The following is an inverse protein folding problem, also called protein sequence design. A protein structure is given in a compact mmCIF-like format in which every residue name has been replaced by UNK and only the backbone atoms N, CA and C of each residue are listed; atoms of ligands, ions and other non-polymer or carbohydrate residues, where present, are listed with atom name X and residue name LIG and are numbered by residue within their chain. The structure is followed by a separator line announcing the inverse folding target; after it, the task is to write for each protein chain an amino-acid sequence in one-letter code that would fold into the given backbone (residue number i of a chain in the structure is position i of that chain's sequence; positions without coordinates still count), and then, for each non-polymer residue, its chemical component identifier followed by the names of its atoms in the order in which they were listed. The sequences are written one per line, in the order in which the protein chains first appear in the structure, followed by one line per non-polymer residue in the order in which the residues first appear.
data_IF_759275692329
#
_entry.id   IF_759275692329
#
_cell.length_a   1.000
_cell.length_b   1.000
_cell.length_c   1.000
_cell.angle_alpha   90.00
_cell.angle_beta   90.00
_cell.angle_gamma   90.00
#
_symmetry.space_group_name_H-M   'P 1'
#
loop_
_entity.id
_entity.type
_entity.pdbx_description
1 polymer ?
#
# COMPACT_ATOMS: atom_id res chain seq x y z
N UNK A 1 22.44 -12.56 10.02
CA UNK A 1 21.34 -11.80 9.85
C UNK A 1 20.64 -11.64 7.96
N UNK A 2 19.23 -11.86 7.59
CA UNK A 2 18.71 -12.40 6.34
C UNK A 2 18.83 -10.82 5.88
N UNK A 3 19.48 -10.53 4.51
CA UNK A 3 19.39 -9.04 4.25
C UNK A 3 18.06 -9.10 3.91
N UNK A 4 17.57 -7.61 3.95
CA UNK A 4 16.22 -7.52 3.55
C UNK A 4 15.85 -7.22 2.12
N UNK A 5 14.24 -7.65 1.80
CA UNK A 5 14.22 -7.93 0.42
C UNK A 5 14.55 -7.04 -0.75
N UNK A 6 14.50 -7.37 -1.92
CA UNK A 6 14.57 -6.38 -3.01
C UNK A 6 12.53 -5.81 -3.48
N UNK A 7 12.22 -5.40 -2.76
CA UNK A 7 10.91 -4.89 -2.82
C UNK A 7 10.90 -3.84 -3.21
N UNK A 8 11.90 -3.02 -3.45
CA UNK A 8 11.99 -2.00 -4.10
C UNK A 8 11.14 -1.75 -5.90
N UNK A 9 10.37 -0.53 -5.77
CA UNK A 9 9.98 -0.58 -7.54
C UNK A 9 8.82 -0.17 -7.50
N UNK A 10 8.04 -0.47 -8.43
CA UNK A 10 7.13 -0.36 -8.53
C UNK A 10 5.87 -1.42 -8.56
N UNK A 11 4.97 -0.92 -8.29
CA UNK A 11 3.82 -2.21 -8.38
C UNK A 11 2.62 -1.77 -8.88
N UNK A 12 1.71 -2.68 -9.46
CA UNK A 12 0.48 -2.56 -9.82
C UNK A 12 -0.52 -3.20 -8.58
N UNK A 13 -0.92 -2.44 -8.16
CA UNK A 13 -2.19 -2.16 -6.96
C UNK A 13 -3.34 -2.31 -7.57
N UNK A 14 -4.52 -3.23 -6.95
CA UNK A 14 -5.48 -3.50 -7.21
C UNK A 14 -6.00 -3.49 -5.21
N UNK A 15 -6.88 -2.96 -5.21
CA UNK A 15 -8.14 -2.61 -4.04
C UNK A 15 -9.73 -2.55 -4.28
N UNK A 16 -10.10 -3.51 -3.41
CA UNK A 16 -11.72 -3.59 -3.52
C UNK A 16 -11.90 -2.85 -1.25
N UNK A 17 -13.13 -2.17 -1.79
CA UNK A 17 -13.46 -1.60 -0.91
C UNK A 17 -14.86 -2.17 -0.29
N UNK A 18 -14.69 -2.48 1.04
CA UNK A 18 -15.71 -3.16 1.51
C UNK A 18 -16.59 -2.72 2.29
N UNK A 19 -17.82 -2.94 2.07
CA UNK A 19 -19.24 -2.85 2.62
C UNK A 19 -19.05 -3.14 4.40
N UNK A 20 -20.13 -2.97 5.31
CA UNK A 20 -20.27 -3.42 6.58
C UNK A 20 -20.38 -4.87 7.03
N UNK A 21 -20.77 -5.65 5.63
CA UNK A 21 -21.29 -7.06 5.69
C UNK A 21 -20.11 -7.67 5.02
N UNK A 22 -18.98 -7.41 4.34
CA UNK A 22 -17.70 -7.84 3.98
C UNK A 22 -18.07 -7.79 2.08
N UNK A 23 -19.45 -7.24 2.01
CA UNK A 23 -19.10 -7.09 0.35
C UNK A 23 -18.16 -6.25 -0.14
N UNK A 24 -17.80 -6.54 -1.68
CA UNK A 24 -17.41 -5.54 -2.41
C UNK A 24 -17.95 -4.41 -2.43
N UNK A 25 -17.99 -3.41 -2.20
CA UNK A 25 -18.56 -1.85 -2.90
C UNK A 25 -17.81 -1.54 -4.44
N UNK A 26 -16.95 -1.26 -4.34
CA UNK A 26 -16.24 -0.95 -5.36
C UNK A 26 -14.68 -1.08 -5.08
N UNK A 27 -14.36 -1.49 -6.49
CA UNK A 27 -13.17 -1.69 -6.79
C UNK A 27 -12.37 -0.79 -7.53
N UNK A 28 -10.66 -0.26 -6.89
CA UNK A 28 -9.99 0.75 -8.10
C UNK A 28 -8.59 0.10 -7.97
N UNK A 29 -8.19 0.57 -8.92
CA UNK A 29 -6.36 0.38 -9.09
C UNK A 29 -5.53 1.72 -8.64
N UNK A 30 -4.19 1.12 -8.36
CA UNK A 30 -2.98 2.62 -8.62
C UNK A 30 -2.37 1.57 -8.88
N UNK A 31 -1.18 2.89 -8.74
CA UNK A 31 -0.05 2.52 -8.53
C UNK A 31 0.87 2.40 -6.54
N UNK A 32 1.42 1.75 -6.89
CA UNK A 32 2.65 1.43 -5.62
C UNK A 32 3.81 1.29 -5.55
N UNK A 33 4.39 2.87 -5.46
CA UNK A 33 5.63 2.91 -5.34
C UNK A 33 6.16 2.32 -3.74
N UNK A 34 7.47 1.78 -3.62
CA UNK A 34 8.23 1.06 -2.83
C UNK A 34 9.77 1.86 -3.08
N UNK A 35 10.20 3.09 -1.99
CA UNK A 35 11.33 2.92 -2.20
C UNK A 35 12.19 2.71 -0.74
N UNK A 36 13.08 2.01 -1.47
CA UNK A 36 14.42 2.17 0.05
C UNK A 36 15.47 2.70 -0.08
N UNK A 37 16.13 2.94 0.85
CA UNK A 37 17.07 3.84 0.68
C UNK A 37 18.37 2.88 2.37
N UNK A 38 19.04 3.32 2.37
CA UNK A 38 19.96 2.64 3.48
C UNK A 38 19.36 3.06 5.03
N UNK A 39 18.84 3.97 5.20
CA UNK A 39 18.26 4.53 6.39
C UNK A 39 16.76 4.52 6.65
N UNK A 40 16.09 4.74 5.28
CA UNK A 40 14.41 4.71 4.99
C UNK A 40 13.86 3.74 4.33
N UNK A 41 12.62 3.23 4.83
CA UNK A 41 11.65 2.79 3.92
C UNK A 41 10.51 3.52 3.60
N UNK A 42 9.98 3.88 2.31
CA UNK A 42 8.92 5.03 2.31
C UNK A 42 7.62 3.98 1.21
N UNK A 43 6.63 3.99 1.31
CA UNK A 43 5.42 3.70 0.45
C UNK A 43 4.32 4.82 -0.33
N UNK A 44 4.32 5.04 -1.36
CA UNK A 44 3.60 5.85 -1.86
C UNK A 44 2.52 4.77 -2.69
N UNK A 45 1.12 5.64 -2.19
CA UNK A 45 0.45 5.04 -3.09
C UNK A 45 -0.45 6.44 -4.11
N UNK A 46 -0.83 6.25 -5.49
CA UNK A 46 -1.44 7.02 -6.54
C UNK A 46 -2.86 6.02 -6.76
N UNK A 47 -3.64 6.75 -6.72
CA UNK A 47 -4.83 6.04 -7.62
C UNK A 47 -4.44 6.93 -8.98
N UNK A 48 -4.86 6.56 -10.03
CA UNK A 48 -5.64 7.42 -11.20
C UNK A 48 -7.12 6.56 -11.77
N UNK A 49 -8.03 7.64 -12.60
CA UNK A 49 -9.12 6.97 -13.22
C UNK A 49 -9.91 8.32 -12.33
N UNK A 50 -11.04 7.53 -12.12
CA UNK A 50 -12.62 8.21 -11.41
C UNK A 50 -11.83 9.42 -10.22
N UNK A 51 -11.25 8.92 -9.66
CA UNK A 51 -10.62 9.79 -7.79
C UNK A 51 -9.11 9.60 -8.11
N UNK A 52 -8.71 10.66 -8.45
CA UNK A 52 -6.87 11.13 -8.22
C UNK A 52 -7.03 11.10 -7.08
N UNK A 53 -5.98 10.24 -6.25
CA UNK A 53 -5.41 10.49 -5.06
C UNK A 53 -4.06 10.03 -4.71
N UNK A 54 -3.50 10.63 -3.24
CA UNK A 54 -2.34 10.09 -2.82
C UNK A 54 -2.11 9.82 -1.76
N UNK A 55 -1.30 9.48 -0.97
CA UNK A 55 -0.53 9.04 0.13
C UNK A 55 0.77 8.22 0.40
N UNK A 56 1.37 8.73 1.38
CA UNK A 56 2.77 8.45 2.07
C UNK A 56 2.42 7.76 3.22
N UNK A 57 3.79 6.97 3.51
CA UNK A 57 4.06 6.47 4.85
C UNK A 57 4.52 6.80 6.01
N UNK A 58 4.35 6.90 7.14
CA UNK A 58 5.17 7.61 8.14
C UNK A 58 4.92 6.54 9.29
N UNK A 59 5.18 5.00 9.51
CA UNK A 59 5.84 4.20 10.28
C UNK A 59 6.34 2.75 9.71
N UNK A 60 6.31 2.50 8.69
CA UNK A 60 7.00 1.32 8.25
C UNK A 60 7.67 0.46 9.06
N UNK A 61 7.04 -1.08 8.45
CA UNK A 61 7.91 -1.94 9.42
C UNK A 61 7.66 -3.39 8.78
N UNK A 62 8.88 -3.73 8.04
CA UNK A 62 9.26 -4.79 7.04
C UNK A 62 9.94 -5.88 8.26
N UNK A 63 8.90 -7.20 8.24
CA UNK A 63 8.97 -8.78 8.84
C UNK A 63 9.63 -9.24 7.75
N UNK A 64 10.78 -10.48 7.96
CA UNK A 64 10.77 -11.79 7.76
C UNK A 64 9.77 -13.04 8.56
N UNK A 65 8.87 -13.45 7.50
CA UNK A 65 8.07 -14.80 8.27
C UNK A 65 9.40 -15.81 7.82
N UNK A 66 8.86 -17.37 8.92
CA UNK A 66 9.42 -18.46 8.86
C UNK A 66 9.11 -18.90 7.46
N UNK A 67 8.08 -18.85 6.46
CA UNK A 67 7.97 -19.11 5.40
C UNK A 67 8.68 -18.81 4.23
N UNK A 68 9.69 -17.49 4.43
CA UNK A 68 10.16 -16.96 3.45
C UNK A 68 9.48 -15.80 2.94
N UNK A 69 7.97 -15.33 2.95
CA UNK A 69 7.43 -14.49 2.98
C UNK A 69 8.18 -13.27 3.69
N UNK A 70 7.44 -12.32 2.91
CA UNK A 70 8.11 -10.88 4.14
C UNK A 70 6.36 -10.45 4.35
N UNK A 71 6.29 -9.63 5.57
CA UNK A 71 4.61 -8.72 6.09
C UNK A 71 5.37 -7.44 6.54
N UNK A 72 4.65 -6.43 5.50
CA UNK A 72 5.49 -5.09 5.84
C UNK A 72 4.03 -4.47 6.17
N UNK A 73 3.83 -3.42 7.20
CA UNK A 73 2.91 -2.99 7.73
C UNK A 73 3.22 -1.34 7.86
N UNK A 74 2.35 -0.62 7.42
CA UNK A 74 2.61 0.78 7.45
C UNK A 74 1.51 1.79 7.83
N UNK A 75 1.49 3.13 8.39
CA UNK A 75 0.51 4.18 8.81
C UNK A 75 1.16 4.50 7.27
N UNK A 76 -0.23 5.36 6.99
CA UNK A 76 -0.20 6.15 5.57
C UNK A 76 -1.08 7.28 6.26
N UNK A 77 -1.10 8.63 5.51
CA UNK A 77 -1.39 9.66 5.13
C UNK A 77 -1.67 9.99 3.90
N UNK A 78 -2.53 11.03 3.87
CA UNK A 78 -3.05 12.15 2.45
C UNK A 78 -1.43 12.74 2.76
N UNK A 79 -0.80 12.39 1.25
CA UNK A 79 0.01 13.39 0.39
C UNK A 79 -0.40 14.94 0.57
N UNK A 80 0.11 16.02 1.49
CA UNK A 80 0.22 17.43 1.50
C UNK A 80 0.69 17.56 -0.32
N UNK A 81 1.74 17.02 -0.70
CA UNK A 81 2.51 17.74 -1.49
C UNK A 81 1.72 17.10 -2.82
N UNK A 82 0.74 16.76 -2.80
CA UNK A 82 0.04 16.35 -4.33
C UNK A 82 -1.23 16.96 -4.44
N UNK A 83 -1.76 17.93 -5.47
CA UNK A 83 -2.58 18.48 -6.03
C UNK A 83 -3.82 18.06 -5.35
N UNK A 84 -4.32 16.48 -5.98
CA UNK A 84 -5.66 15.89 -5.50
C UNK A 84 -5.69 15.29 -3.49
N UNK A 85 -4.73 15.68 -2.68
CA UNK A 85 -4.92 15.71 -1.43
C UNK A 85 -4.22 16.65 -0.45
N UNK A 86 -3.92 17.43 -1.15
CA UNK A 86 -3.33 18.59 -0.43
C UNK A 86 -4.06 20.00 0.62
N UNK A 87 -5.62 19.53 0.31
CA UNK A 87 -6.85 19.62 1.26
C UNK A 87 -7.21 18.46 2.36
N UNK A 88 -6.88 17.38 2.01
CA UNK A 88 -7.17 16.18 2.58
C UNK A 88 -6.77 15.84 3.92
N UNK A 89 -7.08 15.26 5.13
CA UNK A 89 -6.98 14.77 6.19
C UNK A 89 -6.88 13.29 6.66
N UNK A 90 -7.46 12.11 6.10
CA UNK A 90 -7.25 11.20 5.87
C UNK A 90 -5.75 10.46 6.41
N UNK A 91 -6.33 9.37 7.36
CA UNK A 91 -4.99 8.30 7.64
C UNK A 91 -5.65 6.80 7.61
N UNK A 92 -4.42 6.43 7.65
CA UNK A 92 -4.87 4.82 7.82
C UNK A 92 -3.70 3.85 8.22
N UNK A 93 -3.84 2.37 8.23
CA UNK A 93 -3.27 1.24 8.48
C UNK A 93 -3.19 0.65 7.40
N UNK A 94 -1.84 -0.28 6.84
CA UNK A 94 -1.92 -0.91 5.45
C UNK A 94 -0.78 -1.96 6.10
N UNK A 95 -0.91 -3.07 5.59
CA UNK A 95 -0.23 -4.35 5.71
C UNK A 95 -0.65 -5.33 4.17
N UNK A 96 0.41 -5.77 3.95
CA UNK A 96 1.13 -6.70 2.71
C UNK A 96 2.05 -7.90 3.05
N UNK A 97 1.08 -8.90 2.58
CA UNK A 97 2.70 -9.94 2.79
C UNK A 97 3.27 -10.48 1.11
N UNK A 98 4.05 -9.71 1.12
CA UNK A 98 4.98 -10.91 -0.34
C UNK A 98 5.02 -12.02 -0.28
N UNK A 99 4.98 -12.34 -1.59
CA UNK A 99 4.93 -14.11 -1.96
C UNK A 99 6.43 -14.08 -2.02
N UNK A 100 6.84 -15.41 -1.45
CA UNK A 100 8.59 -15.80 -1.14
C UNK A 100 9.31 -15.52 -2.82
N UNK A 101 8.77 -15.00 -3.86
CA UNK A 101 9.48 -15.22 -5.20
C UNK A 101 8.97 -13.47 -5.72
N UNK A 102 8.66 -12.74 -4.72
CA UNK A 102 8.60 -10.89 -4.43
C UNK A 102 7.93 -10.64 -5.95
N UNK A 103 7.35 -11.43 -6.24
CA UNK A 103 6.23 -10.89 -7.88
C UNK A 103 4.72 -10.31 -7.29
N UNK A 104 4.03 -11.19 -6.10
CA UNK A 104 3.24 -10.46 -5.77
C UNK A 104 3.03 -10.32 -4.08
N UNK A 105 2.28 -9.22 -3.87
CA UNK A 105 1.47 -9.41 -2.30
C UNK A 105 -0.04 -9.38 -2.19
N UNK A 106 -0.21 -9.81 -1.17
CA UNK A 106 -1.50 -9.30 -0.69
C UNK A 106 -1.78 -9.07 0.90
N UNK A 107 -3.16 -8.23 0.88
CA UNK A 107 -3.32 -7.62 2.27
C UNK A 107 -4.56 -6.93 2.48
N UNK A 108 -4.51 -6.29 3.32
CA UNK A 108 -5.36 -5.12 3.93
C UNK A 108 -5.39 -3.74 4.13
N UNK A 109 -6.27 -2.76 4.36
CA UNK A 109 -5.42 -1.52 4.15
C UNK A 109 -7.16 -0.79 4.98
N UNK A 110 -6.75 -0.33 6.24
CA UNK A 110 -7.72 0.48 6.95
C UNK A 110 -7.27 2.15 6.91
N UNK A 111 -8.79 3.25 6.37
CA UNK A 111 -8.25 4.49 6.77
C UNK A 111 -9.80 4.87 7.40
N UNK A 112 -9.55 6.58 8.40
CA UNK A 112 -10.53 7.13 8.60
C UNK A 112 -10.33 8.46 7.61
N UNK A 113 -11.21 8.76 6.72
CA UNK A 113 -11.87 9.81 6.25
C UNK A 113 -13.01 10.68 6.52
N UNK A 114 -13.44 10.33 7.98
CA UNK A 114 -14.48 11.14 7.67
C UNK A 114 -15.57 9.96 8.12
N UNK A 115 -15.05 8.81 8.03
CA UNK A 115 -15.64 7.42 7.89
C UNK A 115 -14.70 6.55 8.28
N UNK A 116 -15.19 5.30 8.57
CA UNK A 116 -13.84 3.98 8.72
C UNK A 116 -14.31 3.50 6.94
N UNK A 117 -13.18 2.87 6.35
CA UNK A 117 -13.44 2.34 5.31
C UNK A 117 -12.55 1.32 5.63
N UNK A 118 -12.58 -0.11 4.96
CA UNK A 118 -11.42 -1.14 4.74
C UNK A 118 -11.47 -1.61 3.60
N UNK A 119 -10.37 -2.23 3.12
CA UNK A 119 -10.10 -2.84 1.79
C UNK A 119 -9.17 -3.87 2.06
N UNK A 120 -9.54 -4.94 0.82
CA UNK A 120 -8.81 -5.71 0.13
C UNK A 120 -7.55 -5.06 -0.39
N UNK A 121 -6.39 -5.81 -0.52
CA UNK A 121 -5.03 -5.55 -1.54
C UNK A 121 -4.46 -6.65 -2.25
N UNK A 122 -4.04 -6.69 -3.36
CA UNK A 122 -3.35 -7.00 -4.10
C UNK A 122 -2.32 -6.47 -4.51
N UNK A 123 -1.45 -6.88 -4.93
CA UNK A 123 0.11 -5.88 -5.38
C UNK A 123 0.63 -6.69 -6.59
N UNK A 124 0.92 -6.86 -7.87
CA UNK A 124 2.10 -7.14 -8.47
C UNK A 124 3.03 -6.34 -9.02
N UNK A 125 4.45 -7.05 -9.31
CA UNK A 125 5.63 -6.45 -8.99
C UNK A 125 5.45 -5.85 -10.41
N UNK A 126 5.82 -4.35 -11.17
CA UNK A 126 6.11 -4.51 -12.52
C UNK A 126 7.40 -4.42 -12.79
N UNK A 127 7.69 -4.90 -13.79
CA UNK A 127 9.22 -5.04 -14.60
C UNK A 127 9.25 -3.39 -15.14
N UNK A 128 10.66 -3.33 -15.20
CA UNK A 128 11.47 -1.88 -15.28
C UNK A 128 11.05 -1.78 -16.99
N UNK A 129 10.63 -0.38 -17.77
CA UNK A 129 9.87 -0.25 -18.53
C UNK A 129 11.16 -0.26 -19.39
#
# INVERSE_FOLDING_TARGET
MTAAPDIAGTWALHGATLGPEGDTLYEWDAEMTLSASASSFAVAIETTGFKTSRSISFAEKLTALPSGEWHLRYGYEADPAHFATESHTFFGLSQLTFAPDLQSAEGTSCNYNGRYVVMLLQARRQEPA
#
